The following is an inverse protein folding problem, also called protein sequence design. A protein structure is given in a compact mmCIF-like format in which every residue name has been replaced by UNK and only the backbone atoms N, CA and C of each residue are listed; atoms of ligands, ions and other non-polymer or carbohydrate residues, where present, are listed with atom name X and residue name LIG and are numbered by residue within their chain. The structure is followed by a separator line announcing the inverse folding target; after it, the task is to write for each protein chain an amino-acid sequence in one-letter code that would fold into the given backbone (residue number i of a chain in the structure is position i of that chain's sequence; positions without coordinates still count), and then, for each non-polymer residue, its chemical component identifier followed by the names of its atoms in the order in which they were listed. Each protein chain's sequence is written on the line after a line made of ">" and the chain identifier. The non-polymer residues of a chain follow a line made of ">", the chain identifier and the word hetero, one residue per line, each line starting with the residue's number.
data_IF_016076446085
#
_entry.id   IF_016076446085
#
_cell.length_a   1.000
_cell.length_b   1.000
_cell.length_c   1.000
_cell.angle_alpha   90.00
_cell.angle_beta   90.00
_cell.angle_gamma   90.00
#
_symmetry.space_group_name_H-M   'P 1'
#
loop_
_entity.id
_entity.type
_entity.pdbx_description
1 polymer ?
#
# COMPACT_ATOMS: atom_id res chain seq x y z
N UNK A 1 37.21 -21.40 44.83
CA UNK A 1 37.36 -21.49 43.95
C UNK A 1 36.24 -20.26 43.33
N UNK A 2 37.11 -19.24 42.39
CA UNK A 2 35.40 -18.32 41.64
C UNK A 2 34.80 -19.49 40.49
N UNK A 3 33.68 -19.41 40.27
CA UNK A 3 33.29 -18.68 38.88
C UNK A 3 32.10 -18.23 38.71
N UNK A 4 31.96 -16.77 38.87
CA UNK A 4 30.38 -16.53 38.06
C UNK A 4 30.53 -17.26 36.68
N UNK A 5 28.99 -17.19 36.56
CA UNK A 5 28.28 -17.50 35.13
C UNK A 5 27.07 -16.55 34.99
N UNK A 6 27.24 -15.26 35.05
CA UNK A 6 25.56 -14.75 34.42
C UNK A 6 25.84 -14.79 32.83
N UNK A 7 24.34 -14.66 32.09
CA UNK A 7 23.97 -14.22 31.06
C UNK A 7 24.41 -15.01 29.59
N UNK A 8 23.38 -16.03 29.44
CA UNK A 8 22.75 -15.03 28.05
C UNK A 8 21.21 -15.29 27.99
N UNK A 9 21.00 -13.93 27.91
CA UNK A 9 19.29 -13.78 27.97
C UNK A 9 18.85 -14.01 26.55
N UNK A 10 18.03 -15.23 26.51
CA UNK A 10 17.81 -15.57 25.03
C UNK A 10 16.17 -14.72 24.67
N UNK A 11 16.64 -13.28 24.51
CA UNK A 11 15.69 -12.03 23.19
C UNK A 11 16.54 -12.13 22.18
N UNK A 12 16.48 -12.60 21.32
CA UNK A 12 16.83 -12.43 20.03
C UNK A 12 16.06 -12.64 18.55
N UNK A 13 14.66 -12.75 19.00
CA UNK A 13 13.65 -12.55 17.93
C UNK A 13 12.21 -12.01 18.36
N UNK A 14 12.35 -10.82 17.75
CA UNK A 14 10.82 -10.32 18.60
C UNK A 14 10.80 -8.61 18.61
N UNK A 15 12.13 -8.05 17.33
CA UNK A 15 11.85 -6.83 17.09
C UNK A 15 12.34 -6.84 15.54
N UNK A 16 11.92 -7.28 14.66
CA UNK A 16 12.52 -6.74 13.34
C UNK A 16 10.81 -6.72 12.99
N UNK A 17 9.70 -6.84 13.33
CA UNK A 17 8.48 -6.20 12.80
C UNK A 17 7.90 -4.53 13.42
N UNK A 18 8.87 -4.32 14.00
CA UNK A 18 8.63 -3.13 14.48
C UNK A 18 9.40 -1.72 14.02
N UNK A 19 9.41 -0.65 13.27
CA UNK A 19 10.27 0.72 13.12
C UNK A 19 10.35 0.40 11.54
N UNK A 20 9.71 -0.11 10.88
CA UNK A 20 9.40 0.90 9.47
C UNK A 20 9.18 2.13 9.51
N UNK A 21 9.41 3.46 10.10
CA UNK A 21 9.43 4.75 9.95
C UNK A 21 10.06 5.30 8.57
N UNK A 22 9.49 4.33 7.27
CA UNK A 22 10.08 5.38 6.60
C UNK A 22 9.27 6.74 6.51
N UNK A 23 9.78 7.13 6.53
CA UNK A 23 9.18 9.02 6.28
C UNK A 23 9.54 9.37 5.16
N UNK A 24 8.80 8.48 3.69
CA UNK A 24 9.08 8.45 2.74
C UNK A 24 8.33 9.90 2.25
N UNK A 25 8.52 11.15 2.67
CA UNK A 25 7.93 12.08 1.67
C UNK A 25 8.36 11.89 -0.25
N UNK A 26 7.82 11.15 -1.02
CA UNK A 26 7.98 11.17 -2.09
C UNK A 26 6.74 11.80 -2.78
N UNK A 27 6.39 12.32 -2.17
CA UNK A 27 5.11 13.05 -2.88
C UNK A 27 5.69 14.77 -1.69
N UNK A 28 5.79 15.95 -2.37
CA UNK A 28 6.01 17.20 -2.06
C UNK A 28 4.90 17.81 -1.68
N UNK A 29 3.68 17.10 -1.37
CA UNK A 29 2.26 17.28 -0.71
C UNK A 29 1.50 16.35 0.04
N UNK A 30 1.44 16.97 1.34
CA UNK A 30 0.69 16.26 2.83
C UNK A 30 -0.28 15.10 2.04
N UNK A 31 -0.30 13.70 1.92
CA UNK A 31 -1.69 13.13 1.68
C UNK A 31 -2.48 13.75 3.05
N UNK A 32 -3.58 13.35 2.60
CA UNK A 32 -5.01 14.35 3.58
C UNK A 32 -5.93 13.04 3.49
N UNK A 33 -6.19 12.52 2.61
CA UNK A 33 -7.27 11.60 2.32
C UNK A 33 -6.77 10.54 1.43
N UNK A 34 -7.73 8.90 2.01
CA UNK A 34 -7.49 7.76 0.37
C UNK A 34 -8.57 8.09 0.49
N UNK A 35 -9.08 7.84 -1.13
CA UNK A 35 -10.66 7.25 -1.40
C UNK A 35 -10.16 5.76 -1.79
N UNK A 36 -10.85 4.58 -1.40
CA UNK A 36 -10.75 3.40 -2.41
C UNK A 36 -12.01 3.22 -2.83
N UNK A 37 -12.69 2.32 -3.86
CA UNK A 37 -13.64 1.85 -4.76
C UNK A 37 -13.52 0.44 -5.23
N UNK A 38 -14.44 0.09 -5.31
CA UNK A 38 -14.87 -1.23 -6.13
C UNK A 38 -14.66 -1.03 -7.84
N UNK A 39 -14.04 -1.13 -8.84
CA UNK A 39 -13.33 -1.21 -9.87
C UNK A 39 -15.35 -0.62 -10.32
N UNK A 40 -16.40 -1.43 -10.07
CA UNK A 40 -17.97 -1.63 -10.54
C UNK A 40 -18.30 -0.37 -9.88
N UNK A 41 -18.33 0.07 -8.57
CA UNK A 41 -18.33 1.23 -8.15
C UNK A 41 -17.73 2.65 -8.14
N UNK A 42 -16.79 2.26 -8.88
CA UNK A 42 -15.74 3.60 -9.59
C UNK A 42 -16.81 4.31 -10.95
N UNK A 43 -17.28 3.12 -11.54
CA UNK A 43 -17.87 3.17 -12.97
C UNK A 43 -19.15 4.11 -12.71
N UNK A 44 -19.56 3.60 -11.37
CA UNK A 44 -21.48 4.09 -11.38
C UNK A 44 -21.54 6.22 -11.76
N UNK A 45 -22.28 6.77 -12.00
CA UNK A 45 -22.55 8.11 -11.87
C UNK A 45 -22.43 8.99 -10.88
N UNK A 46 -22.41 8.25 -10.17
CA UNK A 46 -21.86 8.81 -8.50
C UNK A 46 -21.13 7.85 -7.53
N UNK A 47 -20.46 7.26 -7.91
CA UNK A 47 -19.63 6.72 -7.47
C UNK A 47 -19.55 7.50 -5.96
N UNK A 48 -19.41 6.32 -4.46
CA UNK A 48 -19.15 6.62 -3.38
C UNK A 48 -17.96 5.79 -2.85
N UNK A 49 -17.04 6.25 -2.19
CA UNK A 49 -15.76 5.56 -1.67
C UNK A 49 -16.43 3.74 -0.45
N UNK A 50 -15.68 3.28 -1.58
CA UNK A 50 -16.00 1.77 -0.04
C UNK A 50 -15.05 1.73 0.77
N UNK A 51 -13.88 2.29 1.07
CA UNK A 51 -13.04 2.74 1.95
C UNK A 51 -12.55 4.06 1.95
N UNK A 52 -12.36 4.40 3.55
CA UNK A 52 -12.46 6.34 3.71
C UNK A 52 -10.93 6.14 4.36
N UNK A 53 -9.92 6.41 4.09
CA UNK A 53 -8.64 6.53 5.16
C UNK A 53 -8.27 7.71 5.09
N UNK A 54 -8.41 8.75 6.77
CA UNK A 54 -8.29 9.84 7.20
C UNK A 54 -7.33 9.80 8.25
N UNK A 55 -7.35 8.23 8.50
CA UNK A 55 -5.76 8.53 9.89
C UNK A 55 -4.69 7.92 9.20
N UNK A 56 -3.71 8.93 9.58
CA UNK A 56 -2.28 8.50 9.30
C UNK A 56 -1.71 7.32 9.21
N UNK A 57 -1.86 6.46 10.02
CA UNK A 57 -1.24 5.12 10.22
C UNK A 57 -1.70 4.49 8.67
N UNK A 58 -2.94 4.18 8.71
CA UNK A 58 -3.81 3.63 7.50
C UNK A 58 -3.66 4.19 5.87
N UNK A 59 -3.25 5.56 6.07
CA UNK A 59 -2.57 6.30 5.11
C UNK A 59 -0.86 5.97 4.22
N UNK A 60 -0.29 5.39 5.55
CA UNK A 60 1.22 5.28 5.73
C UNK A 60 1.36 3.87 4.72
N UNK A 61 0.25 3.41 5.38
CA UNK A 61 0.49 1.80 5.09
C UNK A 61 0.02 1.79 2.97
N UNK A 62 -0.62 2.56 3.03
CA UNK A 62 -0.67 2.81 0.80
C UNK A 62 0.41 3.08 0.39
N UNK A 63 0.71 4.71 1.11
CA UNK A 63 1.94 5.27 0.77
C UNK A 63 3.06 4.40 1.00
N UNK A 64 3.64 3.94 1.59
CA UNK A 64 4.56 2.85 1.67
C UNK A 64 4.34 1.83 1.48
N UNK A 65 3.69 1.06 0.61
CA UNK A 65 2.99 0.24 -0.31
C UNK A 65 3.76 0.86 -1.73
N UNK A 66 3.06 1.92 -2.35
CA UNK A 66 3.58 2.39 -3.33
C UNK A 66 5.43 2.38 -3.66
N UNK A 67 5.80 2.84 -2.59
CA UNK A 67 6.86 3.42 -2.54
C UNK A 67 7.66 2.34 -2.74
N UNK A 68 7.96 1.04 -1.63
CA UNK A 68 8.10 0.16 -2.18
C UNK A 68 8.22 -0.87 -3.32
N UNK A 69 6.98 -0.29 -4.09
CA UNK A 69 6.96 -1.31 -5.33
C UNK A 69 7.48 -1.33 -6.19
N UNK A 70 7.93 -2.69 -6.61
CA UNK A 70 9.09 -2.51 -7.82
C UNK A 70 8.76 -2.81 -9.50
N UNK A 71 8.90 -1.19 -10.08
CA UNK A 71 8.21 -1.41 -11.39
C UNK A 71 8.84 -2.36 -12.10
N UNK A 72 7.71 -3.26 -12.85
CA UNK A 72 7.40 -4.24 -13.81
C UNK A 72 8.47 -3.92 -14.97
N UNK A 73 8.76 -4.71 -15.80
CA UNK A 73 9.76 -4.56 -16.81
C UNK A 73 9.00 -5.09 -18.38
N UNK A 74 8.84 -6.13 -18.34
CA UNK A 74 7.43 -6.73 -19.00
C UNK A 74 6.01 -5.68 -19.36
N UNK A 75 5.84 -6.39 -20.74
CA UNK A 75 4.38 -5.70 -21.28
C UNK A 75 3.07 -6.53 -20.00
N UNK A 76 2.76 -5.60 -20.09
CA UNK A 76 1.38 -5.89 -18.97
C UNK A 76 0.30 -6.14 -19.49
N UNK A 77 -0.34 -7.42 -19.56
CA UNK A 77 -2.07 -7.77 -20.23
C UNK A 77 -2.49 -7.88 -19.40
N UNK A 78 -3.36 -7.04 -18.66
CA UNK A 78 -4.17 -7.11 -17.51
C UNK A 78 -5.63 -7.02 -17.73
N UNK A 79 -6.71 -7.72 -17.01
CA UNK A 79 -8.05 -7.34 -16.74
C UNK A 79 -8.33 -6.02 -16.10
N UNK A 80 -9.88 -5.72 -16.10
CA UNK A 80 -10.11 -4.71 -15.39
C UNK A 80 -9.58 -4.95 -14.09
N UNK A 81 -9.20 -3.93 -13.40
CA UNK A 81 -8.27 -3.36 -11.87
C UNK A 81 -9.80 -3.98 -10.74
N UNK A 82 -9.42 -4.59 -9.19
CA UNK A 82 -10.26 -5.13 -8.34
C UNK A 82 -10.82 -3.45 -7.79
N UNK A 83 -9.67 -2.54 -7.16
CA UNK A 83 -10.13 -1.43 -7.17
C UNK A 83 -9.32 -0.30 -7.39
N UNK A 84 -9.99 0.91 -7.92
CA UNK A 84 -9.42 2.68 -7.83
C UNK A 84 -8.87 3.21 -6.59
N UNK A 85 -7.88 3.46 -6.48
CA UNK A 85 -7.25 4.31 -5.29
C UNK A 85 -7.27 5.87 -6.18
N UNK A 86 -8.33 6.48 -5.10
CA UNK A 86 -7.85 8.12 -5.12
C UNK A 86 -7.35 8.72 -4.20
N UNK A 87 -5.62 8.72 -4.12
CA UNK A 87 -5.06 9.64 -2.88
C UNK A 87 -5.10 11.37 -3.16
N UNK A 88 -5.61 12.17 -2.16
CA UNK A 88 -6.05 13.41 -2.17
C UNK A 88 -4.84 13.87 -1.36
N UNK A 89 -4.23 14.81 -1.86
CA UNK A 89 -3.23 15.72 -1.31
C UNK A 89 -3.61 17.32 -0.78
N UNK A 90 -2.82 18.00 -0.09
CA UNK A 90 -2.97 18.98 0.73
C UNK A 90 -2.79 19.83 -0.93
N UNK A 91 -3.61 20.84 -1.26
CA UNK A 91 -3.94 22.08 -2.13
C UNK A 91 -4.75 21.51 -3.20
N UNK A 92 -5.60 20.64 -3.07
CA UNK A 92 -6.81 19.69 -3.71
C UNK A 92 -5.77 18.89 -5.34
N UNK A 93 -4.89 18.64 -5.26
CA UNK A 93 -4.31 17.74 -5.99
C UNK A 93 -5.00 16.59 -5.73
N UNK A 94 -4.80 15.57 -6.64
CA UNK A 94 -5.13 14.31 -6.39
C UNK A 94 -4.24 13.24 -7.72
N UNK A 95 -3.94 11.75 -7.51
CA UNK A 95 -3.69 10.74 -7.97
C UNK A 95 -4.61 9.97 -7.63
N UNK A 96 -5.02 8.76 -8.95
CA UNK A 96 -5.49 7.70 -9.34
C UNK A 96 -4.69 6.22 -9.73
N UNK A 97 -5.15 5.34 -8.96
CA UNK A 97 -4.23 4.76 -9.41
C UNK A 97 -5.44 3.41 -9.78
N UNK A 98 -5.24 2.30 -10.50
CA UNK A 98 -5.74 1.04 -10.75
C UNK A 98 -4.87 0.12 -10.00
N UNK A 99 -5.47 -0.43 -9.40
CA UNK A 99 -5.10 -1.82 -8.08
C UNK A 99 -5.68 -2.83 -8.38
N UNK A 100 -4.80 -3.95 -8.84
CA UNK A 100 -5.13 -5.73 -8.93
C UNK A 100 -4.87 -6.16 -7.97
N UNK A 101 -5.68 -6.47 -7.06
CA UNK A 101 -5.47 -7.17 -5.60
C UNK A 101 -6.53 -8.43 -4.95
N UNK A 102 -5.74 -9.24 -4.81
CA UNK A 102 -7.39 -10.54 -4.35
C UNK A 102 -6.96 -11.33 -3.45
N UNK A 103 -8.05 -11.74 -2.86
CA UNK A 103 -7.75 -12.23 -1.63
C UNK A 103 -6.63 -13.71 -1.54
N UNK A 104 -6.69 -14.84 -2.77
CA UNK A 104 -6.50 -15.69 -2.81
C UNK A 104 -4.82 -15.05 -3.59
N UNK A 105 -4.26 -14.23 -3.91
CA UNK A 105 -3.08 -13.67 -4.47
C UNK A 105 -1.63 -13.18 -3.16
N UNK A 106 -0.50 -13.65 -3.71
CA UNK A 106 0.66 -13.34 -2.78
C UNK A 106 1.12 -12.21 -3.23
N UNK A 107 0.58 -11.44 -4.65
CA UNK A 107 1.41 -10.16 -4.59
C UNK A 107 -0.45 -9.31 -5.58
N UNK A 108 0.07 -8.31 -5.81
CA UNK A 108 -0.84 -7.24 -6.13
C UNK A 108 0.00 -6.09 -7.19
N UNK A 109 -0.48 -5.49 -8.34
CA UNK A 109 0.25 -5.12 -9.05
C UNK A 109 -1.09 -3.27 -9.03
N UNK A 110 -0.16 -2.75 -9.34
CA UNK A 110 -1.31 -1.02 -9.56
C UNK A 110 -0.15 -0.56 -10.66
N UNK A 111 -1.25 0.51 -11.32
CA UNK A 111 -0.59 1.31 -12.28
C UNK A 111 -1.54 2.76 -11.96
N UNK A 112 -0.22 3.50 -12.51
CA UNK A 112 -1.10 5.03 -12.62
C UNK A 112 -2.20 5.59 -13.58
N UNK A 113 -2.96 5.85 -13.46
CA UNK A 113 -3.85 5.96 -14.23
C UNK A 113 -3.74 7.03 -14.94
N UNK A 114 -2.63 8.16 -14.99
CA UNK A 114 -1.95 9.31 -15.69
C UNK A 114 -1.01 8.73 -16.95
N UNK A 115 -0.50 7.49 -16.71
CA UNK A 115 0.65 7.15 -17.21
C UNK A 115 0.60 5.08 -16.93
N UNK A 116 -0.69 4.46 -17.83
CA UNK A 116 -0.97 3.32 -18.09
C UNK A 116 0.29 2.39 -18.41
N UNK A 117 1.27 2.76 -19.21
CA UNK A 117 2.46 2.12 -19.32
C UNK A 117 3.85 1.84 -18.45
N UNK A 118 3.11 1.73 -17.30
CA UNK A 118 4.00 1.77 -16.19
C UNK A 118 3.02 0.53 -15.12
N UNK A 119 3.49 -0.32 -14.46
CA UNK A 119 2.96 -0.96 -13.47
C UNK A 119 3.83 -1.17 -12.51
N UNK A 120 3.59 -1.50 -11.67
CA UNK A 120 4.23 -1.92 -10.19
C UNK A 120 3.84 -3.09 -9.31
N UNK A 121 4.81 -4.35 -9.28
CA UNK A 121 4.35 -4.84 -8.26
C UNK A 121 4.43 -4.66 -7.12
N UNK A 122 3.71 -4.94 -6.19
CA UNK A 122 3.67 -4.81 -4.44
C UNK A 122 3.95 -6.26 -4.03
N UNK A 123 5.22 -5.54 -3.42
CA UNK A 123 6.13 -6.93 -2.24
C UNK A 123 4.97 -7.63 -1.40
N UNK A 124 5.21 -9.13 -1.36
CA UNK A 124 4.01 -9.86 -0.54
C UNK A 124 3.55 -8.91 0.46
N UNK A 125 4.97 -8.52 1.39
CA UNK A 125 4.41 -8.33 3.18
C UNK A 125 3.49 -7.24 2.83
N UNK A 126 3.98 -5.81 2.04
CA UNK A 126 3.08 -4.69 1.94
C UNK A 126 1.63 -5.49 0.83
N UNK A 127 1.35 -6.34 0.09
CA UNK A 127 0.42 -6.52 -0.12
C UNK A 127 -0.74 -7.42 1.04
N UNK A 128 0.10 -8.05 1.75
CA UNK A 128 -0.72 -8.97 3.16
C UNK A 128 -1.03 -7.54 4.07
N UNK A 129 -0.15 -6.37 4.06
CA UNK A 129 -0.53 -5.70 4.73
C UNK A 129 -1.77 -4.90 4.28
N UNK A 130 -1.48 -4.07 2.79
CA UNK A 130 -3.10 -3.75 1.94
C UNK A 130 -4.01 -4.63 1.83
N UNK A 131 -4.19 -5.88 2.22
CA UNK A 131 -5.24 -6.62 2.18
C UNK A 131 -6.02 -6.54 3.71
N UNK A 132 -5.28 -6.41 4.62
CA UNK A 132 -6.16 -6.12 6.11
C UNK A 132 -6.62 -4.47 5.97
N UNK A 133 -6.27 -3.93 4.48
CA UNK A 133 -7.40 -2.40 4.85
C UNK A 133 -8.39 -2.73 4.26
N UNK A 134 -8.10 -3.26 3.00
CA UNK A 134 -9.19 -3.79 1.98
C UNK A 134 -10.34 -4.79 2.18
N UNK A 135 -10.05 -5.54 2.88
CA UNK A 135 -10.91 -7.02 3.23
C UNK A 135 -11.24 -6.96 4.53
N UNK A 136 -11.37 -5.97 5.24
CA UNK A 136 -11.87 -5.43 6.71
C UNK A 136 -13.22 -6.18 6.99
#
# INVERSE_FOLDING_TARGET
>A
MKKFFPLILSIAFGISGFLYFNNSNVYNFKVEKVHIYTYENYKSKSPSPTILLNKKELINILVNTINSSNKIQDTLNLTSPNYVVDILYSKKKKDTFYLWISDNSNSGIYVNAKDTSKGYAILKDDTSKLKTLLYR
#
